data_IF_255074833486
#
_entry.id   IF_255074833486
#
_cell.length_a   1.000
_cell.length_b   1.000
_cell.length_c   1.000
_cell.angle_alpha   90.00
_cell.angle_beta   90.00
_cell.angle_gamma   90.00
#
_symmetry.space_group_name_H-M   'P 1'
#
loop_
_entity.id
_entity.type
_entity.pdbx_description
1 polymer ?
#
# COMPACT_ATOMS: atom_id res chain seq x y z
N UNK A 1 12.41 13.29 -6.99
CA UNK A 1 12.21 11.59 -8.27
C UNK A 1 11.07 10.71 -7.44
N UNK A 2 9.99 10.79 -8.28
CA UNK A 2 8.77 10.40 -7.66
C UNK A 2 8.59 8.43 -8.36
N UNK A 3 7.96 8.17 -6.61
CA UNK A 3 8.12 6.85 -6.33
C UNK A 3 7.10 6.02 -7.65
N UNK A 4 7.33 4.60 -7.82
CA UNK A 4 6.72 4.30 -8.60
C UNK A 4 5.05 4.23 -8.03
N UNK A 5 4.04 4.22 -9.16
CA UNK A 5 2.68 3.94 -8.36
C UNK A 5 1.77 2.66 -9.00
N UNK A 6 1.13 2.30 -8.57
CA UNK A 6 0.24 1.36 -8.73
C UNK A 6 -1.45 1.50 -8.57
N UNK A 7 -2.37 1.56 -9.32
CA UNK A 7 -3.65 2.09 -9.14
C UNK A 7 -4.07 0.09 -8.19
N UNK A 8 -5.10 1.07 -7.59
CA UNK A 8 -5.70 -0.08 -6.59
C UNK A 8 -6.37 -0.85 -7.54
N UNK A 9 -7.19 -0.72 -8.86
CA UNK A 9 -7.33 -1.76 -9.34
C UNK A 9 -6.80 -2.71 -10.44
N UNK A 10 -5.59 -2.22 -10.22
CA UNK A 10 -4.58 -3.17 -11.45
C UNK A 10 -4.21 -4.48 -10.68
N UNK A 11 -4.74 -4.05 -8.92
CA UNK A 11 -4.13 -5.76 -8.28
C UNK A 11 -5.20 -6.03 -7.65
N UNK A 12 -6.61 -5.64 -8.06
CA UNK A 12 -7.91 -6.37 -7.60
C UNK A 12 -8.37 -6.58 -8.87
N UNK A 13 -9.51 -5.64 -9.18
CA UNK A 13 -10.14 -6.15 -10.06
C UNK A 13 -9.74 -6.40 -11.80
N UNK A 14 -8.20 -5.93 -11.50
CA UNK A 14 -7.56 -6.44 -12.64
C UNK A 14 -6.37 -7.54 -12.88
N UNK A 15 -6.58 -7.91 -11.65
CA UNK A 15 -4.73 -9.03 -11.24
C UNK A 15 -4.92 -9.99 -12.03
N UNK A 16 -3.27 -10.08 -12.68
CA UNK A 16 -3.56 -11.02 -13.86
C UNK A 16 -3.82 -12.42 -13.45
N UNK A 17 -4.07 -13.61 -13.92
CA UNK A 17 -4.33 -15.00 -12.96
C UNK A 17 -3.11 -15.18 -12.21
N UNK A 18 -2.39 -14.93 -12.33
CA UNK A 18 -0.93 -15.83 -11.33
C UNK A 18 -0.24 -14.76 -10.82
N UNK A 19 -0.92 -13.46 -10.64
CA UNK A 19 -0.17 -12.39 -9.86
C UNK A 19 -0.21 -12.77 -8.50
N UNK A 20 0.43 -11.98 -8.19
CA UNK A 20 0.50 -11.62 -6.72
C UNK A 20 1.12 -11.00 -6.02
N UNK A 21 0.74 -10.88 -4.52
CA UNK A 21 1.37 -9.52 -4.15
C UNK A 21 2.08 -9.90 -3.13
N UNK A 22 4.04 -9.58 -3.47
CA UNK A 22 4.52 -10.16 -3.13
C UNK A 22 5.21 -9.40 -1.61
N UNK A 23 4.85 -8.47 -1.60
CA UNK A 23 5.57 -7.77 0.13
C UNK A 23 4.38 -6.35 -0.02
N UNK A 24 4.03 -6.16 1.16
CA UNK A 24 3.14 -5.06 2.14
C UNK A 24 3.95 -4.30 2.89
N UNK A 25 4.15 -2.65 3.17
CA UNK A 25 4.64 -2.16 3.32
C UNK A 25 3.67 -1.25 3.99
N UNK A 26 3.67 -0.28 5.21
CA UNK A 26 2.60 0.54 5.64
C UNK A 26 3.26 1.85 5.85
N UNK A 27 3.41 2.94 5.38
CA UNK A 27 4.13 4.25 6.14
C UNK A 27 3.24 5.12 6.62
N UNK A 28 4.02 5.70 7.49
CA UNK A 28 2.89 7.34 8.28
C UNK A 28 3.49 8.43 7.91
N UNK A 29 2.76 9.41 7.18
CA UNK A 29 2.83 10.62 6.71
C UNK A 29 3.12 11.52 7.92
N UNK A 30 3.88 12.65 7.50
CA UNK A 30 3.89 13.64 8.78
C UNK A 30 2.07 14.07 9.56
N UNK A 31 1.31 14.04 8.32
CA UNK A 31 0.09 14.25 8.85
C UNK A 31 -0.42 13.33 9.90
N UNK A 32 0.25 12.23 9.65
CA UNK A 32 -0.46 11.23 10.51
C UNK A 32 -1.21 10.10 9.85
N UNK A 33 -1.32 10.29 8.76
CA UNK A 33 -2.22 9.47 7.81
C UNK A 33 -1.13 8.87 7.52
N UNK A 34 -1.68 6.90 6.76
CA UNK A 34 -0.76 5.99 6.66
C UNK A 34 -1.39 5.99 5.12
N UNK A 35 -0.35 5.44 3.87
CA UNK A 35 -0.68 4.84 2.74
C UNK A 35 0.67 3.51 2.47
N UNK A 36 -0.05 2.75 1.61
CA UNK A 36 0.39 1.43 1.21
C UNK A 36 1.58 1.23 0.38
N UNK A 37 2.56 0.57 0.28
CA UNK A 37 3.93 0.67 -0.83
C UNK A 37 3.62 -1.17 -1.27
N UNK A 38 3.30 -1.34 -2.02
CA UNK A 38 3.41 -2.82 -2.52
C UNK A 38 4.17 -3.67 -3.27
N UNK A 39 4.67 -4.65 -3.60
CA UNK A 39 5.57 -4.60 -4.93
C UNK A 39 4.63 -6.52 -4.92
N UNK A 40 4.28 -6.18 -6.52
CA UNK A 40 3.25 -7.14 -7.47
C UNK A 40 4.37 -8.06 -8.12
N UNK A 41 4.24 -9.19 -8.09
CA UNK A 41 4.58 -10.16 -9.12
C UNK A 41 5.00 -9.82 -10.50
N UNK A 42 4.06 -9.21 -10.86
CA UNK A 42 3.92 -8.72 -12.70
C UNK A 42 4.88 -7.16 -12.77
N UNK A 43 5.39 -6.76 -11.75
CA UNK A 43 5.76 -5.49 -11.95
C UNK A 43 7.12 -5.68 -11.66
N UNK A 44 8.09 -7.07 -11.69
CA UNK A 44 9.31 -7.13 -11.40
C UNK A 44 9.76 -7.25 -9.95
N UNK A 45 8.21 -7.28 -9.07
CA UNK A 45 9.13 -6.70 -7.58
C UNK A 45 9.85 -5.67 -7.25
N UNK A 46 9.33 -4.08 -8.07
CA UNK A 46 9.17 -3.16 -7.59
C UNK A 46 7.91 -2.42 -6.86
N UNK A 47 8.54 -1.94 -5.83
CA UNK A 47 7.80 -1.32 -4.90
C UNK A 47 7.07 -0.63 -5.36
N UNK A 48 5.70 -0.45 -5.18
CA UNK A 48 4.75 0.87 -6.15
C UNK A 48 3.82 1.67 -4.86
N UNK A 49 3.65 2.97 -4.85
CA UNK A 49 2.87 3.65 -4.06
C UNK A 49 1.57 3.44 -4.50
N UNK A 50 0.62 2.42 -3.34
CA UNK A 50 -1.13 2.44 -3.63
C UNK A 50 -1.70 4.13 -3.84
N UNK A 51 -2.35 3.91 -5.42
CA UNK A 51 -3.21 5.13 -5.58
C UNK A 51 -4.79 4.69 -5.19
N UNK A 52 -5.64 5.66 -5.55
CA UNK A 52 -7.00 5.48 -5.42
C UNK A 52 -7.13 4.03 -6.38
N UNK A 53 -8.59 3.94 -6.72
CA UNK A 53 -8.84 2.57 -7.33
C UNK A 53 -8.86 3.33 -8.96
N UNK A 54 -8.93 3.84 -9.33
CA UNK A 54 -9.26 4.55 -10.88
C UNK A 54 -8.55 5.93 -11.07
N UNK A 55 -7.66 6.76 -10.00
CA UNK A 55 -6.56 8.36 -10.11
C UNK A 55 -5.51 8.09 -9.63
N UNK A 56 -4.59 8.47 -10.57
CA UNK A 56 -3.33 8.72 -9.70
C UNK A 56 -2.83 9.14 -8.55
N UNK A 57 -3.75 9.26 -7.27
CA UNK A 57 -3.60 9.79 -6.39
C UNK A 57 -3.49 9.37 -5.15
N UNK A 58 -2.63 9.13 -4.33
CA UNK A 58 -2.24 8.27 -2.93
C UNK A 58 -3.78 8.24 -2.32
N UNK A 59 -3.86 6.68 -2.01
CA UNK A 59 -4.93 6.37 -1.25
C UNK A 59 -4.32 6.37 -0.13
N UNK A 60 -4.58 7.03 0.96
CA UNK A 60 -4.53 7.92 2.59
C UNK A 60 -5.38 6.68 3.73
N UNK A 61 -5.09 6.21 4.02
CA UNK A 61 -5.87 6.28 5.35
C UNK A 61 -5.55 6.92 6.58
N UNK A 62 -6.95 7.10 7.19
CA UNK A 62 -6.55 7.72 8.43
C UNK A 62 -5.95 6.89 10.15
N UNK A 63 -6.06 5.97 9.93
CA UNK A 63 -5.78 4.80 11.17
C UNK A 63 -4.98 3.78 10.11
N UNK A 64 -4.00 3.09 11.24
CA UNK A 64 -3.60 1.85 10.54
C UNK A 64 -4.43 0.43 11.13
N UNK A 65 -5.35 0.35 11.89
CA UNK A 65 -5.93 -0.51 11.90
C UNK A 65 -7.13 -0.71 10.40
N UNK A 66 -7.33 0.44 10.17
CA UNK A 66 -8.17 0.66 8.58
C UNK A 66 -6.89 0.12 7.42
N UNK A 67 -5.80 0.61 7.55
CA UNK A 67 -4.78 0.58 6.42
C UNK A 67 -4.46 -1.71 6.74
N UNK A 68 -4.59 -2.17 7.92
CA UNK A 68 -4.60 -3.42 7.79
C UNK A 68 -5.26 -4.04 7.80
N UNK A 69 -6.12 -4.05 7.94
CA UNK A 69 -8.08 -4.51 7.95
C UNK A 69 -8.14 -4.82 6.32
N UNK A 70 -7.89 -3.36 5.78
CA UNK A 70 -7.68 -3.23 4.14
C UNK A 70 -7.03 -4.33 3.06
N UNK A 71 -5.86 -4.70 3.63
CA UNK A 71 -4.48 -5.32 3.33
C UNK A 71 -5.61 -6.65 3.51
N UNK A 72 -5.83 -6.99 4.73
CA UNK A 72 -6.03 -8.35 4.85
C UNK A 72 -7.19 -9.13 4.26
N UNK A 73 -8.21 -8.02 4.45
CA UNK A 73 -9.39 -8.54 3.92
C UNK A 73 -10.26 -7.99 2.31
N UNK A 74 -10.02 -6.95 1.81
CA UNK A 74 -9.82 -6.62 0.67
C UNK A 74 -9.14 -7.34 -0.66
N UNK A 75 -7.49 -7.14 0.01
CA UNK A 75 -6.81 -7.42 -0.89
C UNK A 75 -6.05 -9.20 -0.74
N UNK A 76 -6.86 -9.45 0.58
CA UNK A 76 -6.66 -11.35 0.73
C UNK A 76 -5.44 -11.48 1.06
N UNK A 77 -4.24 -10.62 1.32
CA UNK A 77 -2.93 -10.37 1.90
C UNK A 77 -2.58 -11.32 2.93
N UNK A 78 -2.07 -12.06 2.99
CA UNK A 78 -1.68 -13.10 4.33
C UNK A 78 -0.02 -12.97 4.57
N UNK A 79 0.19 -12.87 3.95
CA UNK A 79 1.90 -12.25 4.24
C UNK A 79 2.30 -11.35 5.39
N UNK A 80 3.66 -11.23 5.57
CA UNK A 80 4.10 -10.34 6.57
C UNK A 80 3.77 -8.63 6.21
N UNK A 81 3.77 -8.22 6.73
CA UNK A 81 3.32 -6.38 6.48
C UNK A 81 3.99 -5.57 7.68
N UNK A 82 4.64 -5.17 7.28
CA UNK A 82 5.80 -3.74 7.68
C UNK A 82 5.45 -2.93 8.20
N UNK A 83 5.39 -2.25 9.23
CA UNK A 83 4.97 -0.59 9.50
C UNK A 83 6.45 0.46 9.88
N UNK A 84 5.91 1.13 9.25
CA UNK A 84 6.77 2.38 9.17
C UNK A 84 6.08 3.23 9.96
N UNK A 85 6.34 4.17 10.84
CA UNK A 85 5.32 5.00 11.88
C UNK A 85 6.46 6.48 11.06
N UNK A 86 6.00 7.22 11.52
CA UNK A 86 6.87 8.43 11.45
C UNK A 86 7.15 8.86 12.99
N UNK A 87 8.48 8.41 13.00
CA UNK A 87 9.70 8.62 13.97
C UNK A 87 10.05 10.08 14.33
N UNK A 88 10.24 10.29 13.11
CA UNK A 88 11.08 11.60 13.34
C UNK A 88 9.96 13.01 14.14
N UNK A 89 9.15 13.09 14.55
CA UNK A 89 8.58 13.87 14.83
C UNK A 89 8.26 13.63 16.17
N UNK A 90 8.53 14.45 17.35
CA UNK A 90 8.15 14.69 18.86
C UNK A 90 6.38 14.69 18.96
N UNK A 91 6.16 13.82 19.82
CA UNK A 91 4.18 13.59 20.11
C UNK A 91 3.98 14.67 21.04
N UNK A 92 2.91 15.92 20.98
CA UNK A 92 2.91 16.86 21.69
C UNK A 92 1.63 16.59 21.90
#
# INVERSE_FOLDING_TARGET
MDSPTILEREFTTFRPPSGEIESVKIFQREDGKWFLRLAVSWKGGIACDVCLYDKPKLKLYSSIVSAVRHVCSTYEYAGRIILFPNRGRPIK
#
